data_IF_725719294637
#
_entry.id   IF_725719294637
#
_cell.length_a   1.000
_cell.length_b   1.000
_cell.length_c   1.000
_cell.angle_alpha   90.00
_cell.angle_beta   90.00
_cell.angle_gamma   90.00
#
_symmetry.space_group_name_H-M   'P 1'
#
loop_
_entity.id
_entity.type
_entity.pdbx_description
1 polymer ?
#
# COMPACT_ATOMS: atom_id res chain seq x y z
N UNK A 1 -7.49 -20.32 12.88
CA UNK A 1 -7.77 -19.63 11.84
C UNK A 1 -8.76 -18.44 11.83
N UNK A 2 -7.65 -17.74 11.23
CA UNK A 2 -7.85 -16.10 10.91
C UNK A 2 -9.48 -15.74 10.43
N UNK A 3 -10.24 -14.90 11.33
CA UNK A 3 -11.46 -14.44 10.97
C UNK A 3 -11.30 -13.37 9.86
N UNK A 4 -12.63 -12.81 9.40
CA UNK A 4 -12.25 -11.40 8.81
C UNK A 4 -11.84 -10.72 8.95
N UNK A 5 -12.77 -10.29 10.31
CA UNK A 5 -12.46 -9.06 11.42
C UNK A 5 -10.70 -8.87 11.79
N UNK A 6 -9.82 -10.18 11.73
CA UNK A 6 -8.93 -10.37 12.59
C UNK A 6 -7.90 -9.64 11.20
N UNK A 7 -8.36 -10.46 9.85
CA UNK A 7 -7.55 -10.06 8.44
C UNK A 7 -7.62 -8.56 8.23
N UNK A 8 -8.85 -7.81 8.67
CA UNK A 8 -9.08 -6.98 7.97
C UNK A 8 -8.06 -5.71 9.01
N UNK A 9 -8.09 -6.06 10.63
CA UNK A 9 -7.60 -5.09 11.74
C UNK A 9 -6.50 -5.35 11.47
N UNK A 10 -5.11 -6.72 10.87
CA UNK A 10 -4.31 -7.11 10.75
C UNK A 10 -3.43 -6.27 9.35
N UNK A 11 -4.68 -5.34 8.25
CA UNK A 11 -4.50 -4.76 6.85
C UNK A 11 -4.21 -3.93 7.54
N UNK A 12 -5.65 -2.89 8.10
CA UNK A 12 -6.17 -1.78 8.27
C UNK A 12 -4.04 -1.63 8.77
N UNK A 13 -3.79 -2.10 9.87
CA UNK A 13 -2.11 -1.76 10.69
C UNK A 13 -1.38 -1.58 9.84
N UNK A 14 -1.25 -2.41 8.98
CA UNK A 14 -0.19 -2.70 7.75
C UNK A 14 -0.02 -1.37 6.58
N UNK A 15 -1.22 -1.32 6.18
CA UNK A 15 -1.40 0.26 5.60
C UNK A 15 -1.22 1.71 6.69
N UNK A 16 -1.50 1.66 7.57
CA UNK A 16 -1.05 2.26 8.58
C UNK A 16 0.28 2.81 8.69
N UNK A 17 1.08 1.77 8.61
CA UNK A 17 2.71 1.40 8.62
C UNK A 17 3.35 2.18 7.64
N UNK A 18 3.05 1.18 6.56
CA UNK A 18 3.41 1.90 5.17
C UNK A 18 3.03 3.13 4.69
N UNK A 19 1.72 4.11 5.07
CA UNK A 19 1.80 5.36 5.21
C UNK A 19 2.44 5.99 5.54
N UNK A 20 2.69 5.78 6.71
CA UNK A 20 4.24 6.60 7.44
C UNK A 20 5.22 6.57 6.57
N UNK A 21 6.03 5.15 6.05
CA UNK A 21 6.85 5.24 5.38
C UNK A 21 6.83 6.07 4.32
N UNK A 22 5.59 6.06 3.03
CA UNK A 22 5.82 6.74 2.14
C UNK A 22 6.01 8.15 2.27
N UNK A 23 5.18 8.78 3.23
CA UNK A 23 5.46 10.26 4.02
C UNK A 23 6.74 10.27 4.44
N UNK A 24 7.46 9.58 4.56
CA UNK A 24 9.47 9.59 4.89
C UNK A 24 9.68 9.50 3.84
N UNK A 25 9.41 8.90 2.83
CA UNK A 25 10.13 8.90 1.60
C UNK A 25 9.55 10.18 1.19
N UNK A 26 8.93 11.16 0.81
CA UNK A 26 8.45 11.86 0.49
C UNK A 26 9.00 13.12 1.20
N UNK A 27 9.22 13.34 2.27
CA UNK A 27 10.06 13.78 2.71
C UNK A 27 11.48 13.88 2.30
N UNK A 28 12.07 12.74 2.13
CA UNK A 28 13.03 12.57 1.34
C UNK A 28 13.79 13.23 -0.06
N UNK A 29 11.75 12.75 -0.74
CA UNK A 29 11.93 13.51 -2.38
C UNK A 29 12.14 14.98 -2.26
N UNK A 30 11.65 15.73 -1.60
CA UNK A 30 11.19 17.25 -1.25
C UNK A 30 12.79 18.07 -1.47
N UNK A 31 13.82 16.88 -0.43
CA UNK A 31 15.66 17.54 -0.45
C UNK A 31 16.44 16.88 -1.62
N UNK A 32 15.62 16.00 -2.65
CA UNK A 32 16.40 16.30 -3.40
C UNK A 32 17.26 16.95 -4.60
N UNK A 33 17.21 16.31 -5.56
CA UNK A 33 17.85 17.55 -6.51
C UNK A 33 16.70 17.61 -7.38
N UNK A 34 16.99 19.16 -7.86
CA UNK A 34 15.57 19.57 -8.91
C UNK A 34 15.52 18.47 -9.96
N UNK A 35 16.32 18.43 -10.51
CA UNK A 35 16.46 16.90 -11.96
C UNK A 35 15.89 15.82 -11.39
N UNK A 36 15.49 15.17 -10.07
CA UNK A 36 15.06 14.04 -9.54
C UNK A 36 13.91 14.32 -9.03
N UNK A 37 13.52 15.52 -8.62
CA UNK A 37 12.14 15.82 -7.67
C UNK A 37 10.33 14.92 -8.28
N UNK A 38 10.65 15.48 -9.61
CA UNK A 38 9.47 14.97 -10.00
C UNK A 38 9.32 13.57 -10.55
N UNK A 39 10.45 12.86 -11.31
CA UNK A 39 10.53 11.11 -10.93
C UNK A 39 10.05 11.24 -9.62
N UNK A 40 10.66 10.94 -8.51
CA UNK A 40 10.15 10.89 -7.02
C UNK A 40 8.81 11.14 -6.63
N UNK A 41 8.62 12.08 -7.01
CA UNK A 41 7.02 12.78 -6.74
C UNK A 41 5.98 11.71 -7.40
N UNK A 42 6.33 11.06 -8.84
CA UNK A 42 5.51 10.29 -9.74
C UNK A 42 5.71 9.05 -8.84
N UNK A 43 6.72 9.13 -8.87
CA UNK A 43 6.82 7.74 -7.95
C UNK A 43 5.87 7.47 -6.57
N UNK A 44 5.83 8.81 -5.40
CA UNK A 44 5.09 8.96 -4.56
C UNK A 44 3.83 8.32 -4.89
N UNK A 45 3.43 9.36 -5.60
CA UNK A 45 1.92 9.43 -6.05
C UNK A 45 1.59 7.77 -6.93
N UNK A 46 2.42 7.33 -7.59
CA UNK A 46 1.82 5.91 -7.53
C UNK A 46 1.93 5.04 -6.37
N UNK A 47 2.85 4.90 -5.27
CA UNK A 47 2.25 4.28 -3.96
C UNK A 47 1.05 5.04 -3.73
N UNK A 48 0.88 6.30 -3.09
CA UNK A 48 -0.60 6.44 -2.68
C UNK A 48 -1.60 5.90 -3.64
N UNK A 49 -1.63 5.64 -4.77
CA UNK A 49 -2.46 5.20 -5.97
C UNK A 49 -2.30 3.41 -5.56
N UNK A 50 -1.64 2.70 -5.39
CA UNK A 50 -1.45 1.38 -4.95
C UNK A 50 -2.16 1.21 -3.49
N UNK A 51 -1.95 2.16 -2.88
CA UNK A 51 -2.67 2.49 -1.26
C UNK A 51 -4.15 2.37 -1.02
N UNK A 52 -4.12 3.24 -2.04
CA UNK A 52 -5.83 3.74 -2.30
C UNK A 52 -6.39 1.80 -2.71
N UNK A 53 -5.77 1.30 -4.08
CA UNK A 53 -6.17 -0.14 -4.56
C UNK A 53 -6.36 -0.67 -3.23
N UNK A 54 -5.45 -1.23 -2.48
CA UNK A 54 -5.88 -2.02 -1.41
C UNK A 54 -6.79 -1.59 -0.52
N UNK A 55 -6.82 -0.53 -0.24
CA UNK A 55 -8.08 0.11 0.96
C UNK A 55 -9.07 -0.27 0.19
N UNK A 56 -9.51 0.21 -0.98
CA UNK A 56 -10.71 -0.56 -1.81
C UNK A 56 -10.92 -1.69 -1.67
N UNK A 57 -10.15 -2.14 -1.99
CA UNK A 57 -10.10 -3.94 -1.97
C UNK A 57 -10.53 -4.80 -0.30
N UNK A 58 -9.76 -4.21 0.77
CA UNK A 58 -10.28 -4.08 1.77
C UNK A 58 -11.89 -3.83 2.24
N UNK A 59 -12.49 -2.73 1.49
CA UNK A 59 -14.02 -2.23 1.73
C UNK A 59 -14.44 -2.98 1.02
N UNK A 60 -13.94 -3.47 -0.11
CA UNK A 60 -15.27 -4.79 -0.94
C UNK A 60 -15.00 -6.00 0.03
N UNK A 61 -14.02 -6.44 0.69
CA UNK A 61 -13.57 -7.43 1.15
C UNK A 61 -14.42 -7.56 2.90
N UNK A 62 -14.55 -6.27 3.75
CA UNK A 62 -15.42 -5.76 4.35
C UNK A 62 -17.03 -6.03 4.00
N UNK A 63 -17.70 -6.31 3.24
CA UNK A 63 -18.83 -6.35 2.46
C UNK A 63 -18.80 -7.84 1.74
N UNK A 64 -18.06 -8.36 1.72
CA UNK A 64 -18.57 -9.77 1.35
C UNK A 64 -19.03 -10.77 2.10
N UNK A 65 -19.45 -11.49 1.42
CA UNK A 65 -20.66 -12.65 2.32
C UNK A 65 -20.45 -13.48 1.50
N UNK A 66 -20.30 -15.01 2.29
CA UNK A 66 -20.36 -16.16 2.17
C UNK A 66 -18.79 -16.61 1.87
N UNK A 67 -18.88 -17.14 0.31
CA UNK A 67 -17.50 -17.69 -0.29
C UNK A 67 -16.89 -16.35 -0.87
N UNK A 68 -17.15 -15.78 -1.05
CA UNK A 68 -16.77 -14.28 -2.28
C UNK A 68 -15.55 -13.88 -1.27
N UNK A 69 -15.62 -13.71 0.10
CA UNK A 69 -14.67 -13.50 0.52
C UNK A 69 -13.63 -14.12 0.32
N UNK A 70 -13.14 -15.01 -0.09
CA UNK A 70 -11.94 -15.91 -0.20
C UNK A 70 -11.34 -15.14 -1.09
N UNK A 71 -11.84 -15.16 -2.50
CA UNK A 71 -11.64 -14.85 -3.56
C UNK A 71 -11.38 -13.39 -3.88
N UNK A 72 -11.88 -12.30 -2.93
CA UNK A 72 -11.49 -11.43 -2.82
C UNK A 72 -10.44 -11.03 -1.75
N UNK A 73 -10.07 -12.32 -0.64
CA UNK A 73 -8.71 -11.62 -0.18
C UNK A 73 -7.36 -12.47 -0.80
N UNK A 74 -7.64 -12.85 -1.61
CA UNK A 74 -6.68 -13.10 -2.86
C UNK A 74 -6.32 -12.51 -3.20
N UNK A 75 -7.60 -11.35 -4.09
CA UNK A 75 -7.20 -10.45 -5.10
C UNK A 75 -6.20 -9.27 -3.90
N UNK A 76 -7.13 -9.03 -2.59
CA UNK A 76 -6.52 -8.08 -2.01
C UNK A 76 -4.76 -8.33 -1.73
N UNK A 77 -4.48 -9.67 -1.22
CA UNK A 77 -3.10 -10.46 -0.94
C UNK A 77 -2.20 -10.18 -2.17
N UNK A 78 -2.60 -10.05 -3.39
CA UNK A 78 -2.14 -9.52 -4.37
C UNK A 78 -1.43 -7.88 -4.45
N UNK A 79 -2.83 -7.39 -4.14
CA UNK A 79 -2.49 -5.92 -4.48
C UNK A 79 -1.81 -5.77 -3.17
N UNK A 80 -2.07 -6.02 -2.12
CA UNK A 80 -1.13 -6.20 -0.64
C UNK A 80 0.46 -6.25 -1.44
N UNK A 81 0.87 -7.08 -2.18
CA UNK A 81 2.45 -7.53 -2.46
C UNK A 81 3.01 -6.06 -3.19
N UNK A 82 1.89 -6.01 -4.40
CA UNK A 82 2.62 -4.92 -5.38
C UNK A 82 2.66 -3.89 -4.83
N UNK A 83 1.91 -3.62 -3.53
CA UNK A 83 2.12 -1.98 -2.99
C UNK A 83 3.26 -2.19 -1.93
N UNK A 84 3.55 -3.07 -1.48
CA UNK A 84 4.59 -3.65 -0.32
C UNK A 84 5.62 -3.21 -1.09
N UNK A 85 6.26 -4.57 -2.27
CA UNK A 85 7.34 -4.39 -3.31
C UNK A 85 7.70 -2.70 -3.74
N UNK A 86 6.65 -2.09 -4.11
CA UNK A 86 6.84 -0.83 -4.53
C UNK A 86 7.42 0.03 -3.81
N UNK A 87 6.95 -0.33 -2.62
CA UNK A 87 7.59 0.93 -1.20
C UNK A 87 8.95 0.58 -0.57
N UNK A 88 9.34 -1.30 -0.67
CA UNK A 88 10.59 -1.71 -0.56
C UNK A 88 11.35 -1.33 -1.66
N UNK A 89 11.01 -0.71 -2.94
CA UNK A 89 12.15 -0.99 -3.98
C UNK A 89 12.08 1.02 -4.13
N UNK A 90 11.35 1.41 -3.40
CA UNK A 90 11.54 2.95 -3.32
C UNK A 90 12.79 3.02 -2.72
N UNK A 91 12.47 2.93 -1.42
CA UNK A 91 13.42 2.35 0.04
C UNK A 91 14.73 2.18 -0.52
N UNK A 92 15.52 1.37 -0.80
CA UNK A 92 16.31 0.51 -1.99
C UNK A 92 17.27 1.49 -2.54
N UNK A 93 16.31 2.96 -3.43
CA UNK A 93 16.88 3.50 -4.04
C UNK A 93 17.74 4.82 -3.58
N UNK A 94 17.92 4.80 -2.07
CA UNK A 94 18.91 5.68 -1.84
C UNK A 94 18.24 6.80 -1.82
N UNK A 95 17.25 7.31 -1.46
CA UNK A 95 16.70 8.94 -2.16
C UNK A 95 17.49 9.83 -1.15
#
# INVERSE_FOLDING_TARGET
>A
MENLREYIDKLAARLKELDGEIKKLDKIAEKAVEEMKSEYHQQIEDLFLKKAKVQDQADKLQKASGNAWEDLKAGTELSWEVFQDSVENMRKKKL
#
